data_IF_179319803409
#
_entry.id   IF_179319803409
#
_cell.length_a   1.000
_cell.length_b   1.000
_cell.length_c   1.000
_cell.angle_alpha   90.00
_cell.angle_beta   90.00
_cell.angle_gamma   90.00
#
_symmetry.space_group_name_H-M   'P 1'
#
loop_
_entity.id
_entity.type
_entity.pdbx_description
1 polymer ?
#
# COMPACT_ATOMS: atom_id res chain seq x y z
N UNK A 1 -13.93 6.92 -24.93
CA UNK A 1 -14.38 5.79 -24.06
C UNK A 1 -14.52 5.95 -22.78
N UNK A 2 -15.05 6.51 -22.33
CA UNK A 2 -15.08 6.69 -20.39
C UNK A 2 -14.93 5.22 -19.62
N UNK A 3 -13.26 5.40 -19.68
CA UNK A 3 -13.19 4.72 -18.10
C UNK A 3 -13.39 5.36 -16.79
N UNK A 4 -13.86 5.16 -16.12
CA UNK A 4 -14.21 5.08 -14.67
C UNK A 4 -12.98 4.43 -14.14
N UNK A 5 -11.55 4.80 -14.40
CA UNK A 5 -10.59 4.23 -13.54
C UNK A 5 -10.35 4.25 -12.46
N UNK A 6 -11.40 4.70 -11.42
CA UNK A 6 -11.10 5.83 -10.15
C UNK A 6 -12.46 4.72 -9.45
N UNK A 7 -11.69 3.61 -8.53
CA UNK A 7 -12.60 3.56 -7.64
C UNK A 7 -13.41 4.25 -6.23
N UNK A 8 -14.66 4.33 -5.96
CA UNK A 8 -15.28 5.26 -4.93
C UNK A 8 -14.57 4.99 -4.07
N UNK A 9 -14.13 4.04 -3.36
CA UNK A 9 -13.67 3.45 -2.14
C UNK A 9 -12.35 4.14 -1.65
N UNK A 10 -11.82 4.25 -3.21
CA UNK A 10 -10.71 4.91 -2.75
C UNK A 10 -10.42 6.69 -2.46
N UNK A 11 -11.39 6.95 -3.51
CA UNK A 11 -12.19 8.48 -3.44
C UNK A 11 -12.49 8.42 -1.91
N UNK A 12 -13.33 7.67 -1.06
CA UNK A 12 -13.60 8.36 -0.03
C UNK A 12 -12.39 8.23 1.12
N UNK A 13 -11.45 7.36 0.67
CA UNK A 13 -10.51 7.02 1.83
C UNK A 13 -9.31 8.45 1.66
N UNK A 14 -9.21 8.85 0.42
CA UNK A 14 -8.47 9.81 0.23
C UNK A 14 -8.91 10.78 0.53
N UNK A 15 -10.18 11.32 0.40
CA UNK A 15 -11.10 12.61 1.33
C UNK A 15 -10.84 12.49 2.84
N UNK A 16 -10.88 11.55 3.48
CA UNK A 16 -10.71 11.34 4.68
C UNK A 16 -9.40 11.87 5.33
N UNK A 17 -8.19 10.89 4.48
CA UNK A 17 -6.68 11.35 4.87
C UNK A 17 -6.58 12.70 5.29
N UNK A 18 -6.17 12.75 6.72
CA UNK A 18 -5.63 14.08 7.11
C UNK A 18 -3.94 14.58 6.91
N UNK A 19 -3.68 13.17 6.32
CA UNK A 19 -1.80 12.92 6.41
C UNK A 19 -1.77 12.53 4.74
N UNK A 20 -1.03 12.55 4.59
CA UNK A 20 0.01 12.60 3.15
C UNK A 20 -1.32 12.57 2.00
N UNK A 21 -2.16 13.70 1.64
CA UNK A 21 -2.87 13.16 0.41
C UNK A 21 -2.72 14.24 -0.57
N UNK A 22 -1.57 14.71 -0.90
CA UNK A 22 -0.83 15.18 -1.99
C UNK A 22 0.15 14.14 -2.22
N UNK A 23 0.26 13.50 -1.31
CA UNK A 23 1.58 12.18 -2.08
C UNK A 23 0.80 11.30 -2.45
N UNK A 24 -1.07 10.52 -1.64
CA UNK A 24 -1.72 9.86 -2.28
C UNK A 24 -2.45 10.06 -3.61
N UNK A 25 -2.60 11.17 -3.83
CA UNK A 25 -3.33 11.40 -5.25
C UNK A 25 -2.02 11.20 -5.86
N UNK A 26 -0.75 12.00 -5.96
CA UNK A 26 0.65 12.03 -6.69
C UNK A 26 0.85 10.46 -7.24
N UNK A 27 0.87 9.68 -6.17
CA UNK A 27 1.55 7.94 -6.00
C UNK A 27 0.07 7.33 -6.62
N UNK A 28 -0.89 7.36 -6.58
CA UNK A 28 -2.30 6.85 -7.06
C UNK A 28 -2.64 7.58 -9.02
N UNK A 29 -2.02 8.70 -9.04
CA UNK A 29 -1.27 8.94 -10.42
C UNK A 29 -0.33 8.26 -10.98
N UNK A 30 0.63 8.28 -10.72
CA UNK A 30 1.23 7.24 -10.83
C UNK A 30 1.30 5.37 -11.76
N UNK A 31 0.54 4.98 -10.37
CA UNK A 31 0.25 3.91 -10.52
C UNK A 31 -0.88 3.26 -11.26
N UNK A 32 -1.96 4.53 -11.89
CA UNK A 32 -2.81 4.39 -12.85
C UNK A 32 -2.31 4.82 -14.10
N UNK A 33 -1.46 5.67 -14.31
CA UNK A 33 -0.68 5.69 -15.76
C UNK A 33 0.14 4.31 -16.50
N UNK A 34 0.28 3.36 -14.95
CA UNK A 34 1.18 2.07 -15.39
C UNK A 34 -0.09 1.17 -15.84
N UNK A 35 -1.25 1.77 -16.20
CA UNK A 35 -2.34 0.82 -16.32
C UNK A 35 -2.90 -0.35 -15.87
N UNK A 36 -2.73 0.18 -14.22
CA UNK A 36 -3.27 -0.48 -13.43
C UNK A 36 -4.68 -0.77 -12.64
N UNK A 37 -5.04 -1.78 -12.06
CA UNK A 37 -6.55 -1.86 -11.70
C UNK A 37 -6.48 -1.15 -10.68
N UNK A 38 -7.55 -0.38 -9.82
CA UNK A 38 -7.84 0.29 -8.63
C UNK A 38 -8.68 -0.43 -7.78
N UNK A 39 -8.15 -1.68 -6.78
CA UNK A 39 -9.03 -1.80 -5.80
C UNK A 39 -8.81 -1.39 -4.74
N UNK A 40 -9.72 -1.45 -3.43
CA UNK A 40 -9.65 -1.43 -2.03
C UNK A 40 -9.69 -2.27 -1.29
N UNK A 41 -8.61 -3.21 -0.91
CA UNK A 41 -8.16 -3.93 0.19
C UNK A 41 -7.67 -3.77 1.20
N UNK A 42 -7.88 -4.71 2.66
CA UNK A 42 -7.79 -4.34 3.69
C UNK A 42 -7.48 -2.87 4.34
N UNK A 43 -8.03 -2.25 3.65
CA UNK A 43 -8.91 -0.76 3.88
C UNK A 43 -7.58 0.21 3.32
N UNK A 44 -6.47 -0.63 2.62
CA UNK A 44 -5.92 0.73 1.75
C UNK A 44 -6.31 0.80 0.09
N UNK A 45 -5.63 1.71 -0.44
CA UNK A 45 -5.70 1.39 -1.99
C UNK A 45 -4.75 0.39 -2.50
N UNK A 46 -5.43 -0.18 -2.95
CA UNK A 46 -4.20 -1.56 -3.91
C UNK A 46 -4.63 -1.73 -5.28
N UNK A 47 -3.33 -2.15 -6.34
CA UNK A 47 -3.68 -1.75 -7.23
C UNK A 47 -3.04 -3.33 -8.12
N UNK A 48 -3.72 -3.96 -8.91
CA UNK A 48 -3.97 -5.13 -9.62
C UNK A 48 -4.00 -5.19 -10.77
N UNK A 49 -2.82 -6.36 -11.58
CA UNK A 49 -3.08 -6.48 -12.90
C UNK A 49 -3.37 -8.01 -12.90
N UNK A 50 -4.04 -8.20 -14.20
CA UNK A 50 -4.56 -9.52 -14.21
C UNK A 50 -4.94 -9.91 -12.57
N UNK A 51 -5.97 -9.10 -12.09
CA UNK A 51 -6.41 -9.63 -10.69
C UNK A 51 -5.30 -10.10 -9.58
N UNK A 52 -4.08 -10.20 -10.32
CA UNK A 52 -2.74 -10.61 -8.75
C UNK A 52 -2.12 -8.78 -8.50
N UNK A 53 -2.01 -8.86 -7.21
CA UNK A 53 -1.90 -7.51 -6.27
C UNK A 53 -0.65 -7.46 -6.59
N UNK A 54 -0.35 -5.81 -6.76
CA UNK A 54 1.11 -5.86 -7.31
C UNK A 54 1.44 -4.64 -6.55
N UNK A 55 0.86 -3.65 -6.26
CA UNK A 55 1.38 -2.35 -5.14
C UNK A 55 0.15 -1.95 -4.35
N UNK A 56 0.69 -1.31 -3.40
CA UNK A 56 -0.58 -0.76 -2.35
C UNK A 56 0.31 0.62 -2.09
N UNK A 57 -0.56 1.22 -1.70
CA UNK A 57 -0.22 2.86 -1.13
C UNK A 57 -0.85 2.98 0.67
N UNK A 58 0.24 3.05 1.32
CA UNK A 58 -0.01 3.66 2.40
C UNK A 58 0.61 4.29 3.44
N UNK A 59 0.25 5.22 4.01
CA UNK A 59 0.29 6.23 4.87
C UNK A 59 0.74 5.86 6.33
N UNK A 60 2.14 5.98 6.43
CA UNK A 60 2.36 5.86 8.06
C UNK A 60 2.88 6.97 9.07
N UNK A 61 2.78 6.90 10.30
CA UNK A 61 3.04 8.09 11.03
C UNK A 61 4.23 9.40 10.12
N UNK A 62 5.28 8.92 9.76
CA UNK A 62 6.16 9.55 9.01
C UNK A 62 6.06 9.58 7.74
N UNK A 63 6.13 8.76 6.81
CA UNK A 63 5.98 8.71 5.84
C UNK A 63 5.04 7.92 4.81
N UNK A 64 4.64 8.40 3.69
CA UNK A 64 3.97 7.41 2.40
C UNK A 64 5.27 6.49 1.98
N UNK A 65 4.48 5.39 1.76
CA UNK A 65 4.82 4.67 0.56
C UNK A 65 4.23 3.42 -0.07
N UNK A 66 5.07 2.99 -1.51
CA UNK A 66 4.11 1.71 -2.35
C UNK A 66 4.69 0.52 -2.19
N UNK A 67 3.95 0.02 -1.68
CA UNK A 67 4.38 -1.67 -0.58
C UNK A 67 3.64 -2.82 -2.80
N UNK A 68 5.06 -3.11 -2.74
CA UNK A 68 5.12 -3.91 -3.88
C UNK A 68 5.08 -5.45 -3.19
N UNK A 69 3.85 -6.63 -3.37
CA UNK A 69 3.56 -7.22 -3.33
C UNK A 69 4.62 -8.51 -3.64
N UNK A 70 5.46 -8.51 -4.88
CA UNK A 70 6.56 -9.20 -5.53
C UNK A 70 7.80 -8.08 -5.66
N UNK A 71 7.65 -6.99 -4.90
CA UNK A 71 9.04 -6.10 -5.08
C UNK A 71 10.50 -6.78 -4.96
N UNK A 72 10.80 -8.20 -4.19
CA UNK A 72 11.81 -8.90 -4.24
C UNK A 72 12.70 -8.94 -5.49
N UNK A 73 11.61 -9.08 -6.56
CA UNK A 73 11.58 -9.32 -8.11
C UNK A 73 12.19 -8.29 -8.94
N UNK A 74 11.64 -7.21 -8.20
CA UNK A 74 12.09 -5.40 -8.99
C UNK A 74 13.67 -5.62 -9.00
N UNK A 75 13.94 -4.82 -10.02
CA UNK A 75 15.48 -4.30 -10.23
C UNK A 75 15.44 -3.42 -8.99
N UNK A 76 16.44 -2.80 -8.35
CA UNK A 76 16.74 -1.71 -7.72
C UNK A 76 17.69 -0.84 -8.45
N UNK A 77 17.76 -0.18 -9.43
CA UNK A 77 19.20 0.63 -10.11
C UNK A 77 19.44 1.46 -9.23
N UNK A 78 18.76 2.27 -8.34
CA UNK A 78 18.96 3.53 -7.58
C UNK A 78 18.57 2.88 -6.03
N UNK A 79 18.78 1.59 -5.93
CA UNK A 79 18.90 1.34 -4.05
C UNK A 79 17.62 2.44 -3.26
N UNK A 80 16.95 2.70 -4.02
CA UNK A 80 15.48 3.16 -3.40
C UNK A 80 14.55 1.86 -2.44
N UNK A 81 14.49 1.25 -3.22
CA UNK A 81 13.85 -0.22 -2.87
C UNK A 81 14.04 -0.88 -0.97
N UNK A 82 13.67 -0.25 -0.26
CA UNK A 82 14.18 -0.45 1.05
C UNK A 82 13.13 -1.89 1.27
N UNK A 83 13.79 -3.04 1.34
CA UNK A 83 13.41 -3.96 1.26
C UNK A 83 13.04 -4.68 3.07
N UNK A 84 11.85 -4.78 3.68
CA UNK A 84 11.11 -4.49 4.94
C UNK A 84 12.22 -6.07 5.19
N UNK A 85 13.29 -6.25 5.52
CA UNK A 85 13.39 -7.64 6.59
C UNK A 85 12.34 -7.60 7.69
N UNK A 86 11.74 -8.89 7.30
CA UNK A 86 10.81 -9.28 8.23
C UNK A 86 11.73 -9.14 10.03
N UNK A 87 10.73 -8.23 10.82
CA UNK A 87 11.36 -8.56 12.23
C UNK A 87 11.23 -10.40 12.57
N UNK A 88 12.17 -10.53 12.23
CA UNK A 88 12.36 -12.04 13.28
C UNK A 88 11.98 -11.44 14.78
N UNK A 89 10.96 -12.20 15.59
CA UNK A 89 10.28 -11.60 16.45
C UNK A 89 8.99 -10.10 16.14
N UNK A 90 7.86 -11.37 16.33
CA UNK A 90 6.46 -11.05 16.86
C UNK A 90 5.78 -11.73 17.75
N UNK A 91 6.59 -12.57 18.58
CA UNK A 91 6.08 -13.14 19.68
C UNK A 91 4.81 -12.39 20.00
N UNK A 92 3.76 -12.17 20.05
CA UNK A 92 2.73 -11.70 20.85
C UNK A 92 2.67 -12.32 22.44
N UNK A 93 3.52 -11.93 23.28
CA UNK A 93 3.14 -12.16 25.05
C UNK A 93 2.74 -11.03 25.19
N UNK A 94 1.60 -11.32 25.41
CA UNK A 94 0.49 -10.43 26.13
C UNK A 94 -0.25 -11.17 27.16
N UNK A 95 -0.05 -10.69 28.43
CA UNK A 95 -0.34 -10.96 29.61
C UNK A 95 -0.10 -12.25 30.35
N UNK A 96 0.35 -12.25 31.84
CA UNK A 96 0.81 -12.90 32.50
C UNK A 96 0.38 -14.51 32.54
N UNK A 97 1.70 -15.33 32.72
CA UNK A 97 1.73 -16.20 34.12
C UNK A 97 0.22 -16.65 34.25
N UNK A 98 -0.24 -18.15 34.52
CA UNK A 98 -0.90 -19.02 35.24
C UNK A 98 -1.20 -18.10 36.56
N UNK A 99 -2.68 -17.61 36.93
CA UNK A 99 -2.91 -17.92 38.08
C UNK A 99 -2.85 -18.81 39.10
N UNK A 100 -1.89 -18.93 40.00
CA UNK A 100 -2.07 -19.60 41.29
C UNK A 100 -3.33 -19.07 41.49
#
# INVERSE_FOLDING_TARGET
MSNSRMNPKVDEFLSKAKKWKDEYETLRNIVLDCDLTEEFKWMHPCYTFEKKNIVLIHGFKEYCALLFHKGSLLQDPHGILIQRRMYRGRARFGSPMFKK
#
